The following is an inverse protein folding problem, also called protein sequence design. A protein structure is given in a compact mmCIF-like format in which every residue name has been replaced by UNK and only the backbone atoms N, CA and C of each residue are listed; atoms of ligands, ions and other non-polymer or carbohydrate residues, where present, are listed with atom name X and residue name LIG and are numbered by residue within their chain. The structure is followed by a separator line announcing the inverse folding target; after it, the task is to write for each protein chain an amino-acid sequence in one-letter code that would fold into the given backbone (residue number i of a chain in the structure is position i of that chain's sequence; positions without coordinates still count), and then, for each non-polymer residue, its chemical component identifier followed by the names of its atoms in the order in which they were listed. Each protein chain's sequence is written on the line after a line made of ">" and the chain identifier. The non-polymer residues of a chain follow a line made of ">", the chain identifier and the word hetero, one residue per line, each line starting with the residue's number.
data_IF_513875174639
#
_entry.id   IF_513875174639
#
_cell.length_a   1.000
_cell.length_b   1.000
_cell.length_c   1.000
_cell.angle_alpha   90.00
_cell.angle_beta   90.00
_cell.angle_gamma   90.00
#
_symmetry.space_group_name_H-M   'P 1'
#
loop_
_entity.id
_entity.type
_entity.pdbx_description
1 polymer ?
#
# COMPACT_ATOMS: atom_id res chain seq x y z
N UNK A 1 46.64 -24.86 -4.45
CA UNK A 1 45.72 -24.80 -3.08
C UNK A 1 44.90 -26.10 -2.77
N UNK A 2 44.88 -25.97 -1.76
CA UNK A 2 44.07 -27.61 -1.64
C UNK A 2 42.22 -27.08 -1.81
N UNK A 3 42.25 -28.41 -2.75
CA UNK A 3 40.47 -28.12 -3.41
C UNK A 3 39.41 -28.71 -1.97
N UNK A 4 38.81 -27.33 -1.70
CA UNK A 4 37.81 -27.71 -0.46
C UNK A 4 36.67 -29.18 -1.15
N UNK A 5 36.39 -30.17 -0.15
CA UNK A 5 35.60 -31.27 -0.74
C UNK A 5 34.30 -30.85 0.55
N UNK A 6 33.31 -31.32 -0.25
CA UNK A 6 32.04 -31.29 0.68
C UNK A 6 31.92 -31.97 1.30
N UNK A 7 31.77 -32.15 3.02
CA UNK A 7 31.57 -33.32 4.24
C UNK A 7 30.16 -34.25 2.95
N UNK A 8 30.16 -35.49 3.74
CA UNK A 8 29.38 -36.37 3.23
C UNK A 8 27.94 -36.30 4.19
N UNK A 9 26.99 -36.30 3.18
CA UNK A 9 25.74 -35.96 3.39
C UNK A 9 25.41 -34.46 3.36
N UNK A 10 26.36 -33.22 3.17
CA UNK A 10 25.94 -32.20 2.47
C UNK A 10 26.19 -31.87 1.27
N UNK A 11 24.98 -31.06 0.57
CA UNK A 11 25.49 -30.52 -0.90
C UNK A 11 26.13 -29.29 -0.91
N UNK A 12 26.97 -28.96 -1.39
CA UNK A 12 27.07 -27.43 -1.91
C UNK A 12 26.00 -26.46 -2.87
N UNK A 13 25.69 -25.26 -2.11
CA UNK A 13 25.05 -24.76 -3.13
C UNK A 13 25.85 -23.31 -3.68
N UNK A 14 26.00 -23.22 -4.50
CA UNK A 14 26.58 -21.37 -4.84
C UNK A 14 25.24 -20.70 -5.05
N UNK A 15 25.17 -19.74 -3.94
CA UNK A 15 24.56 -18.16 -4.01
C UNK A 15 25.01 -17.65 -4.85
N UNK A 16 24.72 -16.89 -5.67
CA UNK A 16 25.39 -15.50 -6.93
C UNK A 16 24.51 -14.54 -6.01
N UNK A 17 25.02 -13.92 -5.09
CA UNK A 17 25.01 -12.20 -4.12
C UNK A 17 25.17 -11.44 -5.76
N UNK A 18 24.42 -11.43 -6.30
CA UNK A 18 24.36 -9.99 -7.61
C UNK A 18 24.77 -8.81 -6.19
N UNK A 19 25.92 -7.97 -6.18
CA UNK A 19 25.82 -6.51 -5.50
C UNK A 19 25.30 -5.83 -6.34
N UNK A 20 25.51 -5.71 -7.65
CA UNK A 20 25.14 -5.09 -8.49
C UNK A 20 23.98 -5.91 -9.37
N UNK A 21 22.30 -5.35 -9.55
CA UNK A 21 21.54 -6.09 -10.17
C UNK A 21 21.69 -5.25 -11.55
N UNK A 22 21.90 -5.60 -12.91
CA UNK A 22 21.37 -5.01 -13.69
C UNK A 22 20.04 -4.15 -13.57
N UNK A 23 20.27 -2.98 -13.79
CA UNK A 23 19.11 -2.28 -13.82
C UNK A 23 17.57 -2.61 -14.57
N UNK A 24 18.09 -3.59 -15.56
CA UNK A 24 17.57 -3.90 -16.91
C UNK A 24 16.39 -5.54 -16.18
N UNK A 25 16.55 -5.85 -14.99
CA UNK A 25 15.65 -6.93 -14.70
C UNK A 25 13.98 -6.64 -14.41
N UNK A 26 13.53 -7.18 -15.53
CA UNK A 26 12.62 -6.81 -15.11
C UNK A 26 11.74 -7.28 -14.60
N UNK A 27 11.63 -8.21 -13.85
CA UNK A 27 11.17 -8.93 -12.18
C UNK A 27 11.05 -7.77 -11.28
N UNK A 28 12.46 -7.21 -11.19
CA UNK A 28 12.52 -5.65 -10.50
C UNK A 28 12.32 -5.11 -10.66
N UNK A 29 11.93 -4.36 -11.88
CA UNK A 29 11.37 -3.20 -12.41
C UNK A 29 9.85 -3.76 -12.22
N UNK A 30 9.37 -4.52 -12.33
CA UNK A 30 7.65 -4.90 -12.04
C UNK A 30 7.68 -4.80 -10.81
N UNK A 31 8.21 -5.19 -9.86
CA UNK A 31 8.00 -4.64 -8.36
C UNK A 31 8.05 -3.33 -7.76
N UNK A 32 8.92 -2.58 -8.47
CA UNK A 32 8.99 -1.08 -8.35
C UNK A 32 7.44 -0.03 -8.56
N UNK A 33 7.51 -1.08 -10.35
CA UNK A 33 5.88 -0.61 -10.71
C UNK A 33 4.54 -1.04 -9.81
N UNK A 34 4.59 -1.58 -9.41
CA UNK A 34 3.73 -2.54 -8.66
C UNK A 34 3.46 -1.86 -7.19
N UNK A 35 4.58 -1.54 -6.39
CA UNK A 35 4.46 -0.42 -5.14
C UNK A 35 4.39 1.11 -5.77
N UNK A 36 5.02 1.33 -6.58
CA UNK A 36 4.37 2.88 -7.25
C UNK A 36 2.28 3.15 -7.53
N UNK A 37 2.11 1.84 -7.82
CA UNK A 37 0.65 1.71 -8.70
C UNK A 37 -0.16 1.44 -7.22
N UNK A 38 0.43 0.64 -6.31
CA UNK A 38 0.09 0.64 -4.82
C UNK A 38 -0.16 1.65 -3.95
N UNK A 39 0.66 3.01 -4.13
CA UNK A 39 1.13 4.03 -3.15
C UNK A 39 -0.25 4.95 -3.90
N UNK A 40 0.30 5.69 -5.13
CA UNK A 40 -0.46 6.64 -5.61
C UNK A 40 -2.30 5.90 -5.65
N UNK A 41 -2.32 4.65 -5.97
CA UNK A 41 -3.83 4.18 -5.99
C UNK A 41 -4.14 4.87 -4.43
N UNK A 42 -3.43 4.15 -3.60
CA UNK A 42 -3.99 4.53 -1.66
C UNK A 42 -3.99 6.30 -1.69
N UNK A 43 -3.05 6.88 -2.21
CA UNK A 43 -3.27 8.28 -1.77
C UNK A 43 -4.13 8.82 -2.48
N UNK A 44 -4.47 8.46 -3.37
CA UNK A 44 -6.10 9.06 -4.36
C UNK A 44 -7.06 8.83 -3.55
N UNK A 45 -7.07 7.33 -3.21
CA UNK A 45 -8.56 7.68 -1.55
C UNK A 45 -8.24 8.18 -0.87
N UNK A 46 -7.10 7.89 -0.17
CA UNK A 46 -7.39 9.10 1.27
C UNK A 46 -7.27 9.94 1.24
N UNK A 47 -7.25 10.90 -0.15
CA UNK A 47 -6.90 12.05 -0.48
C UNK A 47 -8.84 12.28 -0.86
N UNK A 48 -9.25 11.89 -1.60
CA UNK A 48 -10.61 11.36 -1.82
C UNK A 48 -11.64 11.73 -1.18
N UNK A 49 -11.23 10.66 0.35
CA UNK A 49 -11.82 10.25 1.33
C UNK A 49 -11.81 11.60 2.47
N UNK A 50 -10.70 12.31 2.21
CA UNK A 50 -10.61 13.16 3.31
C UNK A 50 -11.56 14.43 2.88
N UNK A 51 -11.27 14.59 1.35
CA UNK A 51 -11.82 15.49 0.51
C UNK A 51 -13.51 15.28 0.55
N UNK A 52 -14.14 14.26 0.59
CA UNK A 52 -15.44 14.26 0.99
C UNK A 52 -16.12 14.74 2.17
N UNK A 53 -15.46 14.10 2.76
CA UNK A 53 -15.26 14.37 4.69
C UNK A 53 -15.04 15.55 4.86
N UNK A 54 -14.94 16.31 4.25
CA UNK A 54 -14.80 18.27 4.60
C UNK A 54 -15.83 18.97 3.83
N UNK A 55 -16.36 18.39 2.68
CA UNK A 55 -17.35 18.64 2.00
C UNK A 55 -18.87 18.59 2.50
N UNK A 56 -18.89 17.18 3.22
CA UNK A 56 -19.89 16.64 4.36
C UNK A 56 -20.21 17.58 5.30
N UNK A 57 -18.94 17.35 5.80
CA UNK A 57 -18.89 18.45 7.31
C UNK A 57 -19.47 20.07 7.21
N UNK A 58 -19.16 20.75 6.05
CA UNK A 58 -19.77 22.16 5.50
C UNK A 58 -20.74 21.93 4.91
N UNK A 59 -21.65 20.80 4.37
CA UNK A 59 -23.07 20.73 4.15
C UNK A 59 -23.68 20.96 5.45
N UNK A 60 -23.31 19.83 6.13
CA UNK A 60 -23.92 20.00 7.60
C UNK A 60 -23.93 21.28 8.47
N UNK A 61 -22.83 21.87 8.31
CA UNK A 61 -23.03 23.04 8.90
C UNK A 61 -23.73 23.99 8.27
N UNK A 62 -24.26 23.91 6.76
CA UNK A 62 -24.45 25.16 6.26
C UNK A 62 -26.43 24.79 6.81
N UNK A 63 -26.57 23.75 6.56
CA UNK A 63 -27.33 23.28 7.32
C UNK A 63 -28.22 23.27 8.87
N UNK A 64 -27.42 23.66 9.21
CA UNK A 64 -27.63 24.44 10.34
C UNK A 64 -26.97 23.42 11.56
N UNK A 65 -26.41 21.88 11.75
CA UNK A 65 -25.74 21.36 12.59
C UNK A 65 -24.62 21.94 13.00
N UNK A 66 -24.41 21.72 14.59
CA UNK A 66 -23.12 22.08 15.44
C UNK A 66 -22.17 21.22 14.63
N UNK A 67 -20.48 21.76 15.03
CA UNK A 67 -19.47 21.15 14.62
C UNK A 67 -19.38 19.43 14.62
N UNK A 68 -19.73 18.89 15.91
CA UNK A 68 -19.56 18.29 16.70
C UNK A 68 -20.33 17.04 16.15
N UNK A 69 -21.89 17.28 15.64
CA UNK A 69 -22.13 16.39 15.15
C UNK A 69 -22.03 16.76 13.44
N UNK A 70 -22.26 17.59 12.52
CA UNK A 70 -21.02 17.51 11.33
C UNK A 70 -19.96 16.62 11.27
N UNK A 71 -19.38 17.25 12.18
CA UNK A 71 -18.40 15.46 11.95
C UNK A 71 -18.23 14.15 12.15
N UNK A 72 -19.67 14.27 13.63
CA UNK A 72 -20.21 12.26 13.63
C UNK A 72 -20.42 12.24 12.07
N UNK A 73 -21.81 13.01 11.60
CA UNK A 73 -22.01 12.75 10.53
C UNK A 73 -21.45 12.31 9.33
N UNK A 74 -20.36 13.19 9.06
CA UNK A 74 -19.06 13.52 7.77
C UNK A 74 -18.90 11.69 8.07
N UNK A 75 -18.48 11.52 9.41
CA UNK A 75 -17.18 10.36 9.80
C UNK A 75 -18.16 8.91 9.34
N UNK A 76 -19.96 9.08 10.05
CA UNK A 76 -20.79 8.12 9.47
C UNK A 76 -21.01 7.35 8.07
N UNK A 77 -20.67 8.92 7.27
CA UNK A 77 -20.96 8.66 5.96
C UNK A 77 -20.11 7.80 4.73
N UNK A 78 -18.93 8.94 5.13
CA UNK A 78 -17.27 8.50 4.67
C UNK A 78 -16.34 7.02 5.05
N UNK A 79 -16.69 6.66 6.66
CA UNK A 79 -16.28 5.82 7.10
C UNK A 79 -15.02 6.27 7.41
N UNK A 80 -14.89 4.92 8.37
CA UNK A 80 -12.53 5.20 8.75
C UNK A 80 -12.06 5.37 7.21
N UNK A 81 -11.28 6.62 7.52
CA UNK A 81 -10.28 7.04 6.65
C UNK A 81 -9.09 6.52 6.71
N UNK A 82 -7.96 5.24 6.54
CA UNK A 82 -7.50 4.76 7.12
C UNK A 82 -6.21 5.80 7.58
N UNK A 83 -5.40 5.68 8.41
CA UNK A 83 -4.61 6.49 9.19
C UNK A 83 -3.15 6.18 9.32
N UNK A 84 -2.69 4.97 9.63
CA UNK A 84 -1.67 3.79 10.28
C UNK A 84 -1.19 3.07 8.94
N UNK A 85 0.04 2.78 8.97
CA UNK A 85 0.73 1.77 7.95
C UNK A 85 -0.21 0.66 7.61
N UNK A 86 -0.35 -0.18 8.56
CA UNK A 86 -1.18 -1.56 9.05
C UNK A 86 -2.62 -1.06 8.69
N UNK A 87 -3.16 -0.56 8.67
CA UNK A 87 -5.04 0.47 8.17
C UNK A 87 -4.47 0.27 6.48
N UNK A 88 -3.77 1.45 5.73
CA UNK A 88 -3.23 1.24 4.73
C UNK A 88 -3.12 -0.41 3.58
N UNK A 89 -2.24 -0.90 4.60
CA UNK A 89 -1.95 -2.79 3.95
C UNK A 89 -3.29 -3.26 4.08
N UNK A 90 -3.90 -3.27 4.95
CA UNK A 90 -5.42 -4.07 4.94
C UNK A 90 -6.52 -3.62 4.08
N UNK A 91 -6.35 -2.35 3.81
CA UNK A 91 -7.35 -1.72 2.73
C UNK A 91 -6.22 -2.21 1.69
N UNK A 92 -5.33 -1.77 1.25
CA UNK A 92 -4.98 -2.61 0.65
C UNK A 92 -4.89 -3.73 -0.25
N UNK A 93 -4.79 -4.80 0.38
CA UNK A 93 -4.56 -6.26 0.60
C UNK A 93 -6.52 -6.57 0.20
N UNK A 94 -7.93 -5.54 1.06
CA UNK A 94 -9.14 -6.25 0.83
C UNK A 94 -9.05 -6.10 -0.88
N UNK A 95 -8.83 -5.09 -1.68
CA UNK A 95 -8.50 -4.57 -3.05
C UNK A 95 -7.90 -4.42 -4.10
N UNK A 96 -6.48 -5.33 -3.87
CA UNK A 96 -5.99 -5.29 -4.85
C UNK A 96 -5.86 -6.68 -5.98
N UNK A 97 -6.69 -7.02 -5.45
CA UNK A 97 -7.42 -8.81 -6.47
C UNK A 97 -8.35 -8.13 -7.38
N UNK A 98 -8.92 -7.12 -7.01
CA UNK A 98 -9.87 -6.19 -7.90
C UNK A 98 -9.51 -4.74 -8.73
N UNK A 99 -8.13 -4.32 -7.95
CA UNK A 99 -7.77 -3.09 -8.69
C UNK A 99 -6.40 -3.59 -9.67
N UNK A 100 -5.37 -4.96 -9.00
CA UNK A 100 -4.53 -5.02 -9.43
C UNK A 100 -4.35 -6.74 -9.89
N UNK A 101 -5.37 -6.79 -10.48
CA UNK A 101 -5.64 -8.66 -11.52
C UNK A 101 -4.12 -9.36 -11.73
N UNK A 102 -3.06 -8.36 -12.23
CA UNK A 102 -1.85 -9.24 -12.63
C UNK A 102 -0.74 -9.84 -11.76
#
# INVERSE_FOLDING_TARGET
>A
MAKYEIPQGYKAQAYKFALDHPLADSRVASHFGANRFAYNWMLFHIEEAIEQSKILTQLALRQGASQEEAKDWSKGVVGEIPRSAWDIRKYWNSRKDEVAPW
#
